data_IF_019684614565
#
_entry.id   IF_019684614565
#
_cell.length_a   1.000
_cell.length_b   1.000
_cell.length_c   1.000
_cell.angle_alpha   90.00
_cell.angle_beta   90.00
_cell.angle_gamma   90.00
#
_symmetry.space_group_name_H-M   'P 1'
#
loop_
_entity.id
_entity.type
_entity.pdbx_description
1 polymer ?
#
# COMPACT_ATOMS: atom_id res chain seq x y z
N UNK A 1 0.55 22.50 -6.00
CA UNK A 1 0.45 21.27 -6.76
C UNK A 1 -0.49 21.69 -7.89
N UNK A 2 -1.88 22.53 -7.16
CA UNK A 2 -2.68 23.36 -8.24
C UNK A 2 -1.99 24.18 -9.25
N UNK A 3 -1.09 24.86 -9.17
CA UNK A 3 -0.12 25.83 -10.21
C UNK A 3 0.48 24.54 -11.56
N UNK A 4 0.97 23.52 -11.16
CA UNK A 4 1.23 22.13 -12.18
C UNK A 4 0.09 22.14 -12.95
N UNK A 5 -1.37 21.75 -12.13
CA UNK A 5 -2.24 20.82 -12.99
C UNK A 5 -2.96 21.99 -13.92
N UNK A 6 -3.07 23.34 -13.32
CA UNK A 6 -3.32 24.52 -14.23
C UNK A 6 -2.65 24.88 -14.79
N UNK A 7 -1.21 24.66 -15.35
CA UNK A 7 -0.36 25.10 -16.33
C UNK A 7 -0.44 23.78 -17.01
N UNK A 8 -0.92 22.11 -16.87
CA UNK A 8 -0.70 21.35 -17.87
C UNK A 8 -2.30 21.53 -18.51
N UNK A 9 -3.40 22.00 -17.83
CA UNK A 9 -4.57 21.90 -18.81
C UNK A 9 -4.52 23.44 -19.93
N UNK A 10 -3.70 23.93 -19.76
CA UNK A 10 -3.55 25.25 -20.38
C UNK A 10 -2.47 25.64 -21.29
N UNK A 11 -1.59 24.10 -20.69
CA UNK A 11 -1.11 24.15 -22.39
C UNK A 11 -1.28 24.34 -23.28
N UNK A 12 -0.86 25.00 -24.44
CA UNK A 12 -0.76 25.09 -25.70
C UNK A 12 -0.61 23.75 -26.74
N UNK A 13 0.44 23.03 -26.01
CA UNK A 13 1.95 22.24 -26.40
C UNK A 13 1.30 20.73 -25.94
N UNK A 14 0.01 20.36 -26.56
CA UNK A 14 -0.57 19.33 -26.30
C UNK A 14 -0.15 18.13 -27.13
N UNK A 15 0.10 17.07 -26.55
CA UNK A 15 0.94 15.72 -27.19
C UNK A 15 -0.06 15.22 -27.57
N UNK A 16 0.00 14.46 -29.01
CA UNK A 16 -1.27 13.75 -29.28
C UNK A 16 -0.99 12.64 -28.77
N UNK A 17 -2.58 11.65 -28.44
CA UNK A 17 -2.23 10.46 -27.50
C UNK A 17 -1.64 9.40 -28.33
N UNK A 18 -0.58 8.87 -27.26
CA UNK A 18 0.32 7.48 -27.93
C UNK A 18 -0.46 6.84 -28.28
N UNK A 19 0.13 6.04 -29.23
CA UNK A 19 -1.21 4.27 -29.42
C UNK A 19 0.07 3.52 -28.20
N UNK A 20 -1.01 3.24 -27.14
CA UNK A 20 -0.71 2.65 -26.08
C UNK A 20 -0.52 1.06 -26.16
N UNK A 21 -1.28 0.57 -28.20
CA UNK A 21 -1.25 -0.82 -28.27
C UNK A 21 0.30 -0.94 -28.89
N UNK A 22 1.14 -0.10 -29.44
CA UNK A 22 2.32 0.07 -30.29
C UNK A 22 3.44 0.15 -29.16
N UNK A 23 4.68 -0.54 -29.40
CA UNK A 23 5.51 -0.30 -28.30
C UNK A 23 6.01 0.91 -28.30
N UNK A 24 6.01 1.72 -29.46
CA UNK A 24 6.51 3.27 -29.90
C UNK A 24 5.94 4.23 -29.39
N UNK A 25 4.54 3.80 -28.76
CA UNK A 25 3.78 5.08 -28.60
C UNK A 25 3.57 4.69 -27.02
N UNK A 26 3.69 3.29 -26.18
CA UNK A 26 4.27 3.17 -25.01
C UNK A 26 5.93 3.64 -24.69
N UNK A 27 6.75 3.54 -25.57
CA UNK A 27 8.25 3.84 -25.17
C UNK A 27 7.96 6.10 -25.29
N UNK A 28 7.00 6.45 -25.75
CA UNK A 28 6.64 7.75 -25.78
C UNK A 28 6.24 8.79 -24.80
N UNK A 29 5.18 7.72 -24.32
CA UNK A 29 4.11 7.51 -23.19
C UNK A 29 5.27 7.76 -21.98
N UNK A 30 6.28 6.51 -21.76
CA UNK A 30 7.62 6.65 -20.32
C UNK A 30 8.50 7.58 -20.35
N UNK A 31 8.48 8.03 -21.60
CA UNK A 31 9.27 9.10 -21.81
C UNK A 31 8.73 10.57 -21.58
N UNK A 32 7.32 10.82 -21.80
CA UNK A 32 6.92 11.98 -21.05
C UNK A 32 6.31 11.91 -19.71
N UNK A 33 6.04 10.16 -19.59
CA UNK A 33 6.10 10.61 -17.77
C UNK A 33 7.06 10.30 -17.33
N UNK A 34 8.62 10.20 -17.52
CA UNK A 34 9.95 10.39 -16.52
C UNK A 34 10.28 11.64 -16.58
N UNK A 35 9.62 12.55 -17.06
CA UNK A 35 9.64 13.92 -17.41
C UNK A 35 8.69 14.43 -16.10
N UNK A 36 7.44 14.08 -15.91
CA UNK A 36 6.84 14.33 -15.60
C UNK A 36 6.65 13.96 -13.79
N UNK A 37 6.90 13.06 -13.34
CA UNK A 37 7.54 12.22 -11.90
C UNK A 37 8.71 13.14 -11.18
N UNK A 38 9.57 13.25 -12.11
CA UNK A 38 10.86 14.27 -12.30
C UNK A 38 10.72 15.70 -11.72
N UNK A 39 9.51 15.80 -12.04
CA UNK A 39 8.74 17.24 -11.85
C UNK A 39 7.54 17.31 -10.67
N UNK A 40 7.41 16.22 -10.65
CA UNK A 40 6.16 16.10 -9.12
C UNK A 40 7.83 16.07 -8.18
N UNK A 41 8.50 15.39 -8.22
CA UNK A 41 9.32 15.48 -6.82
C UNK A 41 10.10 16.42 -6.51
N UNK A 42 10.42 16.90 -8.11
CA UNK A 42 11.13 18.33 -7.64
C UNK A 42 10.30 19.61 -7.02
N UNK A 43 9.18 19.46 -7.11
CA UNK A 43 7.80 20.05 -6.65
C UNK A 43 7.67 20.05 -4.93
N UNK A 44 7.60 18.74 -4.74
CA UNK A 44 7.48 18.14 -3.67
C UNK A 44 8.49 18.53 -2.62
N UNK A 45 9.67 18.65 -3.07
CA UNK A 45 11.24 18.51 -2.19
C UNK A 45 10.94 20.33 -2.25
N UNK A 46 10.35 21.05 -2.64
CA UNK A 46 10.38 22.77 -1.55
C UNK A 46 9.15 23.07 -1.73
N UNK A 47 8.39 21.99 -1.22
CA UNK A 47 7.13 22.11 -0.46
C UNK A 47 7.62 22.48 1.31
N UNK A 48 6.78 23.68 2.06
CA UNK A 48 6.92 23.55 3.33
C UNK A 48 6.70 22.12 4.22
N UNK A 49 5.85 21.14 4.02
CA UNK A 49 5.65 19.79 4.11
C UNK A 49 5.39 19.03 2.51
N UNK A 50 6.80 18.41 2.96
CA UNK A 50 7.16 17.69 1.53
C UNK A 50 6.64 16.37 1.87
N UNK A 51 6.02 15.29 0.98
CA UNK A 51 5.59 14.18 1.41
C UNK A 51 6.16 12.81 1.18
N UNK A 52 7.37 13.06 0.34
CA UNK A 52 7.98 12.07 0.27
C UNK A 52 8.93 12.59 0.90
N UNK A 53 9.67 11.42 1.85
CA UNK A 53 10.46 11.47 2.74
C UNK A 53 11.73 10.60 1.92
N UNK A 54 11.39 9.90 1.01
CA UNK A 54 12.31 9.15 -0.02
C UNK A 54 11.54 8.40 -1.01
N UNK A 55 13.19 8.85 -2.18
CA UNK A 55 12.25 8.12 -3.55
C UNK A 55 13.31 7.71 -4.06
N UNK A 56 13.25 6.21 -4.55
CA UNK A 56 13.94 4.81 -5.22
C UNK A 56 14.71 5.49 -6.14
N UNK A 57 15.95 5.93 -6.18
CA UNK A 57 16.62 6.22 -7.46
C UNK A 57 15.99 5.30 -9.05
N UNK A 58 16.48 4.47 -8.69
CA UNK A 58 15.78 3.01 -9.73
C UNK A 58 14.20 3.63 -10.14
N UNK A 59 13.00 3.78 -9.35
CA UNK A 59 11.43 4.10 -9.46
C UNK A 59 11.62 3.97 -10.93
N UNK A 60 11.71 5.02 -11.18
CA UNK A 60 11.22 5.70 -12.84
C UNK A 60 11.59 5.22 -13.39
N UNK A 61 12.90 4.37 -13.50
CA UNK A 61 13.45 3.70 -14.68
C UNK A 61 12.26 2.10 -14.78
N UNK A 62 12.13 1.28 -13.69
CA UNK A 62 11.34 0.23 -13.24
C UNK A 62 10.14 0.87 -13.57
N UNK A 63 9.67 1.38 -13.07
CA UNK A 63 7.65 1.68 -13.42
C UNK A 63 7.73 2.11 -15.06
N UNK A 64 8.57 3.08 -15.51
CA UNK A 64 8.65 3.08 -17.75
C UNK A 64 8.48 1.97 -17.99
N UNK A 65 9.64 0.80 -17.65
CA UNK A 65 10.20 -0.33 -18.57
C UNK A 65 8.72 -1.22 -18.58
N UNK A 66 8.22 -1.42 -17.20
CA UNK A 66 6.91 -1.64 -16.94
C UNK A 66 5.84 -1.63 -17.54
N UNK A 67 5.58 -0.32 -17.75
CA UNK A 67 4.92 0.38 -18.72
C UNK A 67 5.07 -0.23 -20.14
N UNK A 68 5.90 -0.52 -20.58
CA UNK A 68 6.59 -0.36 -22.41
C UNK A 68 6.45 -2.03 -22.26
N UNK A 69 6.64 -2.53 -21.40
CA UNK A 69 6.70 -4.67 -21.74
C UNK A 69 5.82 -5.22 -21.30
N UNK A 70 4.86 -4.91 -20.00
CA UNK A 70 3.68 -5.95 -19.83
C UNK A 70 2.46 -5.09 -19.77
N UNK A 71 1.87 -3.77 -20.54
CA UNK A 71 0.87 -3.22 -20.60
C UNK A 71 -0.15 -3.77 -20.34
N UNK A 72 -0.48 -5.24 -20.49
CA UNK A 72 -2.17 -5.71 -20.45
C UNK A 72 -2.20 -6.37 -18.74
N UNK A 73 -1.01 -6.23 -18.00
CA UNK A 73 -0.82 -6.85 -16.47
C UNK A 73 -1.42 -5.89 -15.95
N UNK A 74 -2.33 -5.79 -14.57
CA UNK A 74 -2.53 -4.89 -13.76
C UNK A 74 -1.70 -4.37 -13.16
N UNK A 75 -1.75 -3.39 -12.63
CA UNK A 75 -1.21 -2.28 -11.54
C UNK A 75 -1.09 -2.80 -9.63
N UNK A 76 -0.10 -3.14 -9.95
CA UNK A 76 -0.10 -4.12 -8.04
C UNK A 76 0.98 -2.66 -7.49
N UNK A 77 0.23 -2.13 -6.34
CA UNK A 77 0.46 -1.28 -5.42
C UNK A 77 0.64 -1.96 -3.86
N UNK A 78 1.59 -2.08 -3.36
CA UNK A 78 1.65 -2.46 -2.05
C UNK A 78 2.23 -1.51 -1.05
N UNK A 79 1.23 -1.54 0.36
CA UNK A 79 1.59 -0.32 1.08
C UNK A 79 1.67 -1.07 2.14
N UNK A 80 3.21 -0.94 2.99
CA UNK A 80 3.70 -1.35 3.78
C UNK A 80 3.54 -0.21 4.80
N UNK A 81 4.42 -0.45 6.15
CA UNK A 81 4.67 0.28 7.54
C UNK A 81 4.10 -0.30 8.83
N UNK A 82 4.71 0.27 9.71
CA UNK A 82 4.68 -0.47 11.32
C UNK A 82 3.04 -0.08 11.93
N UNK A 83 2.77 -0.57 12.72
CA UNK A 83 1.28 -0.86 13.23
C UNK A 83 1.26 1.02 13.66
N UNK A 84 -0.18 1.16 13.79
CA UNK A 84 -0.22 2.47 13.49
C UNK A 84 0.57 4.03 12.80
N UNK A 85 1.22 3.67 11.74
CA UNK A 85 1.55 4.55 11.04
C UNK A 85 0.87 5.12 10.32
N UNK A 86 -0.70 4.50 9.82
CA UNK A 86 -0.96 5.54 9.20
C UNK A 86 -1.74 4.89 7.22
N UNK A 87 -1.16 3.44 7.39
CA UNK A 87 -1.02 2.83 5.56
C UNK A 87 -2.43 2.71 5.27
N UNK A 88 -3.80 1.95 6.49
CA UNK A 88 -4.57 2.15 5.96
C UNK A 88 -6.00 3.19 5.84
N UNK A 89 -5.34 4.46 6.69
CA UNK A 89 -5.79 5.83 6.32
C UNK A 89 -5.40 6.40 4.89
N UNK A 90 -4.14 6.14 4.30
CA UNK A 90 -3.66 6.56 3.31
C UNK A 90 -3.94 5.85 1.87
N UNK A 91 -4.21 4.26 2.05
CA UNK A 91 -5.18 3.05 1.29
C UNK A 91 -6.48 3.76 1.20
N UNK A 92 -7.19 4.20 2.58
CA UNK A 92 -8.27 4.44 1.69
C UNK A 92 -8.56 5.69 0.99
N UNK A 93 -7.86 6.89 1.00
CA UNK A 93 -7.71 8.22 0.78
C UNK A 93 -7.55 7.52 -0.51
N UNK A 94 -6.37 6.89 -0.88
CA UNK A 94 -5.96 6.44 -2.63
C UNK A 94 -7.05 5.53 -2.84
N UNK A 95 -7.93 5.05 -2.62
CA UNK A 95 -9.11 4.77 -3.08
C UNK A 95 -9.81 5.70 -3.41
N UNK A 96 -10.46 6.29 -2.29
CA UNK A 96 -11.43 7.32 -3.01
C UNK A 96 -11.21 8.35 -3.76
N UNK A 97 -9.98 8.27 -4.27
CA UNK A 97 -9.87 9.65 -5.36
C UNK A 97 -9.79 8.46 -6.05
N UNK A 98 -8.88 7.63 -6.74
CA UNK A 98 -9.40 6.69 -8.34
C UNK A 98 -10.77 6.20 -7.94
N UNK A 99 -11.38 6.43 -7.12
CA UNK A 99 -12.93 6.06 -7.42
C UNK A 99 -13.46 7.54 -7.89
N UNK A 100 -13.28 8.57 -7.71
CA UNK A 100 -13.65 10.36 -8.19
C UNK A 100 -13.59 10.04 -8.96
N UNK A 101 -12.30 10.07 -9.75
CA UNK A 101 -11.30 10.01 -11.00
C UNK A 101 -11.92 9.10 -12.07
N UNK A 102 -13.06 7.90 -11.87
CA UNK A 102 -13.66 7.11 -12.49
C UNK A 102 -12.77 5.89 -13.19
N UNK A 103 -11.51 5.84 -12.38
CA UNK A 103 -10.86 4.69 -12.38
C UNK A 103 -11.45 3.49 -11.85
N UNK A 104 -11.38 2.49 -11.94
CA UNK A 104 -11.76 1.01 -11.18
C UNK A 104 -10.45 0.35 -10.50
N UNK A 105 -10.86 0.48 -8.95
CA UNK A 105 -9.70 0.06 -7.72
C UNK A 105 -9.90 -1.15 -6.91
N UNK A 106 -9.39 -2.03 -6.76
CA UNK A 106 -9.32 -3.10 -5.59
C UNK A 106 -8.59 -2.79 -4.75
N UNK A 107 -9.12 -3.07 -3.70
CA UNK A 107 -8.54 -3.42 -2.66
C UNK A 107 -8.19 -4.42 -1.27
N UNK A 108 -7.04 -5.03 -1.49
CA UNK A 108 -6.86 -6.09 -0.38
C UNK A 108 -6.03 -5.90 0.90
N UNK A 109 -6.20 -6.62 2.18
CA UNK A 109 -5.58 -6.49 3.43
C UNK A 109 -5.25 -7.86 3.56
N UNK A 110 -3.85 -7.62 3.77
CA UNK A 110 -2.58 -8.98 3.95
C UNK A 110 -3.17 -9.13 5.12
N UNK A 111 -3.84 -8.78 6.04
CA UNK A 111 -4.07 -9.23 7.51
C UNK A 111 -5.72 -10.33 7.18
N UNK A 112 -6.00 -10.26 6.07
CA UNK A 112 -7.04 -11.72 5.72
C UNK A 112 -6.15 -13.01 5.89
N UNK A 113 -5.16 -12.65 5.32
CA UNK A 113 -4.28 -13.93 5.06
C UNK A 113 -3.51 -14.52 6.10
N UNK A 114 -3.51 -13.75 7.34
CA UNK A 114 -3.72 -14.68 8.43
C UNK A 114 -3.52 -16.32 8.33
N UNK A 115 -3.07 -16.95 8.92
CA UNK A 115 -2.97 -18.28 9.20
C UNK A 115 -4.58 -18.87 9.88
N UNK A 116 -4.60 -19.84 9.83
CA UNK A 116 -6.02 -20.09 10.94
C UNK A 116 -4.99 -20.63 12.37
N UNK A 117 -5.63 -19.62 13.35
CA UNK A 117 -4.97 -20.37 14.81
C UNK A 117 -6.36 -20.31 15.62
N UNK A 118 -7.31 -20.33 15.33
CA UNK A 118 -8.64 -20.79 16.42
C UNK A 118 -8.43 -22.22 17.38
N UNK A 119 -7.86 -23.39 17.03
CA UNK A 119 -7.00 -24.53 17.92
C UNK A 119 -6.29 -23.90 18.71
N UNK A 120 -5.21 -22.95 18.69
CA UNK A 120 -4.02 -22.22 19.36
C UNK A 120 -5.17 -21.31 20.40
N UNK A 121 -5.71 -21.05 19.94
CA UNK A 121 -6.87 -20.21 20.99
C UNK A 121 -7.59 -20.39 22.03
N UNK A 122 -8.38 -21.57 21.19
CA UNK A 122 -9.24 -22.65 22.14
C UNK A 122 -7.84 -23.04 23.31
N UNK A 123 -6.84 -23.84 23.04
CA UNK A 123 -5.63 -24.12 23.71
C UNK A 123 -5.12 -23.28 25.04
N UNK A 124 -4.91 -22.16 24.63
CA UNK A 124 -4.07 -21.02 25.41
C UNK A 124 -5.53 -19.83 25.79
N UNK A 125 -6.35 -20.10 25.77
CA UNK A 125 -7.82 -19.42 26.08
C UNK A 125 -7.99 -17.92 25.52
N UNK A 126 -6.82 -17.48 25.08
CA UNK A 126 -6.77 -15.92 24.83
C UNK A 126 -6.07 -15.62 24.00
N UNK A 127 -6.00 -14.79 23.27
CA UNK A 127 -5.36 -13.76 22.27
C UNK A 127 -3.62 -13.82 23.06
N UNK A 128 -4.05 -13.02 24.19
CA UNK A 128 -2.92 -12.36 25.34
C UNK A 128 -2.09 -13.43 25.68
N UNK A 129 -2.52 -14.54 26.24
CA UNK A 129 -2.36 -15.75 26.30
C UNK A 129 -1.37 -16.58 25.48
N UNK A 130 -1.73 -16.80 24.23
CA UNK A 130 -0.90 -17.63 23.11
C UNK A 130 0.11 -16.53 22.87
N UNK A 131 -0.10 -15.15 23.07
CA UNK A 131 1.25 -13.94 22.98
C UNK A 131 2.21 -14.33 23.92
N UNK A 132 1.94 -14.64 25.22
CA UNK A 132 2.48 -14.47 26.28
C UNK A 132 3.48 -15.96 26.57
N UNK A 133 2.71 -16.57 25.53
CA UNK A 133 3.22 -17.79 25.10
C UNK A 133 4.31 -18.29 24.28
N UNK A 134 5.02 -16.62 23.57
CA UNK A 134 5.63 -17.22 22.72
C UNK A 134 5.20 -16.97 20.76
N UNK A 135 4.30 -16.69 20.94
CA UNK A 135 3.37 -16.90 19.63
C UNK A 135 3.21 -15.26 18.94
N UNK A 136 4.24 -15.16 17.96
CA UNK A 136 4.59 -14.70 17.20
C UNK A 136 3.38 -13.83 16.09
N UNK A 137 2.86 -13.26 16.25
CA UNK A 137 1.53 -12.61 15.28
C UNK A 137 1.72 -11.89 13.80
N UNK A 138 3.13 -11.61 13.82
CA UNK A 138 3.52 -10.20 13.05
C UNK A 138 4.59 -11.24 12.37
N UNK A 139 4.88 -12.42 12.45
CA UNK A 139 6.28 -12.69 11.67
C UNK A 139 5.95 -13.58 10.64
N UNK A 140 6.72 -13.38 9.85
CA UNK A 140 6.08 -14.12 7.81
C UNK A 140 5.03 -15.53 8.45
N UNK A 141 6.09 -16.37 9.03
CA UNK A 141 5.27 -17.59 9.27
C UNK A 141 3.56 -17.28 9.91
N UNK A 142 3.17 -16.40 10.43
CA UNK A 142 1.72 -16.40 11.13
C UNK A 142 0.78 -15.80 9.19
N UNK A 143 1.76 -15.77 8.37
CA UNK A 143 0.37 -15.48 6.96
C UNK A 143 0.77 -16.94 6.01
N UNK A 144 0.07 -16.97 5.51
CA UNK A 144 -0.35 -17.55 4.28
C UNK A 144 0.29 -16.67 3.03
N UNK A 145 1.42 -16.73 2.93
CA UNK A 145 2.53 -15.90 2.00
C UNK A 145 2.74 -16.53 0.71
N UNK A 146 2.47 -17.84 0.78
CA UNK A 146 2.59 -19.10 -0.58
C UNK A 146 1.08 -18.34 -0.98
N UNK A 147 -0.25 -18.49 -0.67
CA UNK A 147 -1.56 -17.80 -1.10
C UNK A 147 -1.61 -16.65 -0.92
N UNK A 148 -1.30 -15.89 -0.57
CA UNK A 148 -0.86 -13.89 -0.83
C UNK A 148 -0.32 -14.24 -2.08
N UNK A 149 0.91 -14.38 -2.24
CA UNK A 149 1.71 -14.33 -3.42
C UNK A 149 0.84 -14.88 -5.03
N UNK A 150 0.52 -16.15 -4.70
CA UNK A 150 -0.14 -16.64 -5.99
C UNK A 150 -2.18 -15.96 -5.84
N UNK A 151 -2.35 -15.65 -5.22
CA UNK A 151 -3.23 -14.60 -5.49
C UNK A 151 -3.62 -13.14 -5.90
N UNK A 152 -2.08 -12.70 -5.83
CA UNK A 152 -1.26 -11.34 -6.32
C UNK A 152 -1.00 -11.78 -7.43
N UNK A 153 -0.32 -12.77 -7.88
CA UNK A 153 -0.20 -12.81 -9.31
C UNK A 153 -1.05 -13.16 -10.39
N UNK A 154 -2.12 -13.80 -10.02
CA UNK A 154 -3.53 -14.06 -10.44
C UNK A 154 -4.28 -12.75 -10.68
N UNK A 155 -4.46 -11.66 -9.86
CA UNK A 155 -4.76 -10.12 -9.48
C UNK A 155 -4.08 -9.61 -11.20
N UNK A 156 -2.65 -9.56 -10.75
CA UNK A 156 -1.77 -9.39 -11.58
C UNK A 156 -2.46 -9.31 -13.67
N UNK A 157 -2.55 -10.78 -13.50
CA UNK A 157 -2.78 -11.53 -15.09
C UNK A 157 -4.26 -10.85 -15.23
N UNK A 158 -5.18 -10.35 -14.67
CA UNK A 158 -6.06 -10.49 -14.71
C UNK A 158 -7.61 -10.97 -14.35
N UNK A 159 -7.31 -11.86 -13.38
CA UNK A 159 -8.06 -12.80 -12.86
C UNK A 159 -8.62 -12.52 -11.42
N UNK A 160 -9.65 -12.45 -11.41
CA UNK A 160 -10.38 -11.83 -9.86
C UNK A 160 -10.56 -13.29 -9.03
N UNK A 161 -10.09 -13.37 -7.92
CA UNK A 161 -9.60 -14.03 -7.01
C UNK A 161 -10.97 -14.18 -5.88
N UNK A 162 -10.71 -15.28 -5.29
CA UNK A 162 -11.25 -15.45 -3.68
C UNK A 162 -10.39 -15.35 -2.10
N UNK A 163 -10.41 -14.44 -1.86
CA UNK A 163 -8.92 -14.17 -0.57
C UNK A 163 -9.84 -14.80 0.15
N UNK A 164 -8.98 -15.41 1.26
CA UNK A 164 -9.53 -15.92 2.98
C UNK A 164 -10.18 -14.71 3.48
N UNK A 165 -10.61 -15.06 4.74
CA UNK A 165 -11.24 -13.81 5.88
C UNK A 165 -10.98 -14.21 6.97
N UNK A 166 -9.65 -13.36 7.16
CA UNK A 166 -9.77 -13.82 8.64
C UNK A 166 -10.26 -12.50 9.74
N UNK A 167 -10.90 -13.47 10.91
CA UNK A 167 -12.05 -12.80 11.71
C UNK A 167 -11.31 -11.97 12.89
N UNK A 168 -12.06 -10.85 13.17
CA UNK A 168 -10.65 -9.69 13.69
C UNK A 168 -12.14 -9.71 14.97
N UNK A 169 -12.39 -10.85 15.65
CA UNK A 169 -12.71 -11.02 16.50
C UNK A 169 -12.46 -11.96 17.81
N UNK A 170 -10.78 -11.95 17.94
CA UNK A 170 -10.16 -12.65 18.52
C UNK A 170 -10.34 -14.05 18.74
N UNK A 171 -11.17 -14.84 17.91
CA UNK A 171 -11.55 -16.29 17.66
C UNK A 171 -10.80 -16.56 16.50
N UNK A 172 -9.27 -16.34 16.15
CA UNK A 172 -8.31 -16.50 15.30
C UNK A 172 -8.93 -16.92 14.10
N UNK A 173 -9.98 -17.23 13.27
CA UNK A 173 -10.27 -17.97 12.34
C UNK A 173 -10.02 -17.59 11.27
N UNK A 174 -9.81 -18.44 10.26
CA UNK A 174 -8.98 -17.93 8.78
C UNK A 174 -10.33 -18.83 7.83
N UNK A 175 -11.23 -17.89 7.03
CA UNK A 175 -12.34 -18.23 6.46
C UNK A 175 -12.21 -18.53 4.88
N UNK A 176 -11.20 -19.45 4.42
CA UNK A 176 -10.90 -20.03 3.22
C UNK A 176 -12.18 -19.36 2.09
N UNK A 177 -11.51 -18.92 1.26
CA UNK A 177 -12.61 -18.32 -0.44
C UNK A 177 -13.53 -17.76 -0.26
N UNK A 178 -13.53 -16.65 0.87
CA UNK A 178 -14.40 -15.99 1.57
C UNK A 178 -14.68 -14.71 1.29
N UNK A 179 -13.74 -13.96 0.07
CA UNK A 179 -13.68 -12.41 -0.33
C UNK A 179 -13.33 -12.66 -1.58
N UNK A 180 -14.36 -11.94 -2.58
CA UNK A 180 -14.41 -11.83 -4.13
C UNK A 180 -13.00 -10.58 -4.00
N UNK A 181 -12.16 -10.47 -4.81
CA UNK A 181 -11.32 -9.20 -5.24
C UNK A 181 -11.59 -9.06 -6.58
N UNK A 182 -11.44 -8.14 -7.15
CA UNK A 182 -11.47 -8.21 -8.92
C UNK A 182 -10.34 -7.64 -9.09
N UNK A 183 -10.42 -8.20 -9.98
CA UNK A 183 -8.62 -7.97 -10.91
C UNK A 183 -9.05 -6.42 -11.61
N UNK A 184 -9.33 -5.52 -11.33
CA UNK A 184 -9.41 -4.11 -11.55
C UNK A 184 -7.79 -3.58 -12.29
N UNK A 185 -7.69 -2.82 -12.94
CA UNK A 185 -6.61 -1.79 -13.45
C UNK A 185 -5.35 -1.73 -12.05
N UNK A 186 -6.11 -0.87 -11.36
CA UNK A 186 -5.50 -0.78 -9.85
C UNK A 186 -5.81 -1.86 -8.84
N UNK A 187 -4.69 -2.33 -8.60
CA UNK A 187 -4.93 -3.24 -6.98
C UNK A 187 -4.15 -2.64 -6.03
N UNK A 188 -4.62 -1.96 -4.92
CA UNK A 188 -3.88 -1.52 -4.07
C UNK A 188 -4.43 -2.57 -2.97
N UNK A 189 -2.77 -3.05 -2.67
CA UNK A 189 -2.79 -4.23 -1.19
C UNK A 189 -1.98 -3.47 -0.34
N UNK A 190 -2.76 -3.38 0.95
CA UNK A 190 -2.00 -3.04 2.38
C UNK A 190 -1.91 -4.00 3.75
N UNK A 191 -0.72 -3.83 3.99
CA UNK A 191 -0.40 -4.42 5.49
C UNK A 191 1.01 -4.10 5.28
N UNK A 192 1.27 -5.34 6.70
CA UNK A 192 2.64 -5.84 6.66
C UNK A 192 2.90 -6.70 6.23
N UNK A 193 2.36 -7.67 5.78
CA UNK A 193 2.93 -8.68 5.04
C UNK A 193 3.34 -8.41 3.19
N UNK A 194 3.07 -7.23 3.13
CA UNK A 194 3.04 -6.60 1.72
C UNK A 194 4.75 -6.90 1.13
N UNK A 195 5.62 -6.71 2.13
CA UNK A 195 6.91 -6.53 2.33
C UNK A 195 7.68 -7.56 2.61
N UNK A 196 7.01 -9.13 3.00
CA UNK A 196 7.48 -9.59 3.75
C UNK A 196 8.13 -11.39 2.23
N UNK A 197 9.35 -11.34 2.59
CA UNK A 197 10.12 -12.70 1.81
C UNK A 197 9.87 -12.40 0.16
N UNK A 198 9.27 -13.25 -0.74
CA UNK A 198 9.16 -12.91 -2.30
C UNK A 198 7.96 -12.49 -2.28
N UNK A 199 6.83 -12.03 -1.44
CA UNK A 199 5.37 -11.02 -1.65
C UNK A 199 6.05 -9.99 -2.23
N UNK A 200 6.82 -9.60 -2.06
CA UNK A 200 7.71 -7.88 -2.27
C UNK A 200 7.42 -7.74 -3.69
N UNK A 201 8.15 -8.88 -4.38
CA UNK A 201 8.93 -9.11 -6.21
C UNK A 201 7.30 -9.09 -6.76
N UNK A 202 6.40 -9.05 -6.02
CA UNK A 202 4.81 -8.77 -7.25
C UNK A 202 4.41 -7.93 -7.42
N UNK A 203 4.71 -6.78 -6.70
CA UNK A 203 4.35 -5.08 -6.69
C UNK A 203 5.06 -4.57 -7.60
N UNK A 204 4.55 -3.45 -8.59
CA UNK A 204 4.61 -2.38 -9.64
C UNK A 204 5.41 -1.44 -8.80
N UNK A 205 4.34 -1.27 -8.09
CA UNK A 205 5.15 0.03 -6.85
C UNK A 205 4.97 -0.09 -5.75
N UNK A 206 5.73 0.43 -4.71
CA UNK A 206 6.18 -0.19 -2.84
C UNK A 206 6.15 1.23 -2.55
N UNK A 207 5.32 1.18 -1.44
CA UNK A 207 5.24 2.69 -0.31
C UNK A 207 5.62 1.89 0.52
N UNK A 208 6.09 2.60 1.92
CA UNK A 208 6.18 2.36 2.88
C UNK A 208 5.65 4.03 3.85
N UNK A 209 4.25 3.75 4.47
CA UNK A 209 4.32 4.47 5.56
C UNK A 209 5.09 4.86 6.51
N UNK A 210 5.85 5.91 6.91
CA UNK A 210 6.63 6.33 8.14
C UNK A 210 6.12 7.30 8.56
N UNK A 211 6.08 6.53 10.29
CA UNK A 211 5.60 7.87 11.21
C UNK A 211 5.90 7.38 12.49
N UNK A 212 6.51 8.59 13.21
CA UNK A 212 7.68 9.25 14.75
C UNK A 212 6.58 8.12 15.68
N UNK A 213 7.51 7.05 16.10
CA UNK A 213 7.01 6.18 17.15
C UNK A 213 6.29 6.58 18.18
N UNK A 214 6.45 8.01 18.44
CA UNK A 214 5.28 8.72 19.81
C UNK A 214 3.53 9.07 19.02
N UNK A 215 3.62 9.75 18.04
CA UNK A 215 2.56 9.86 16.91
C UNK A 215 1.64 8.38 17.12
N UNK A 216 3.06 7.00 17.10
CA UNK A 216 2.20 5.83 16.56
C UNK A 216 1.13 5.40 17.82
N UNK A 217 2.31 5.62 18.88
CA UNK A 217 1.82 4.66 20.08
C UNK A 217 0.47 5.74 20.65
N UNK A 218 0.50 7.02 20.02
CA UNK A 218 -0.69 8.12 20.86
C UNK A 218 -1.85 7.15 19.88
N UNK A 219 -2.05 6.91 18.48
CA UNK A 219 -2.82 6.46 17.86
C UNK A 219 -3.57 5.13 17.87
N UNK A 220 -2.29 4.18 18.62
CA UNK A 220 -2.34 3.23 18.95
C UNK A 220 -3.36 2.95 20.22
N UNK A 221 -2.85 3.84 21.31
CA UNK A 221 -3.40 3.40 22.47
C UNK A 221 -4.92 3.88 22.38
N UNK A 222 -5.06 5.41 21.72
CA UNK A 222 -6.45 5.67 21.48
C UNK A 222 -7.24 5.19 20.65
N UNK A 223 -7.28 4.13 19.73
CA UNK A 223 -7.64 3.08 19.16
C UNK A 223 -7.87 1.80 19.84
N UNK A 224 -7.39 1.35 20.67
CA UNK A 224 -7.00 0.86 21.60
C UNK A 224 -8.00 0.92 22.71
N UNK A 225 -8.36 1.52 23.13
CA UNK A 225 -9.37 2.32 24.29
C UNK A 225 -10.52 2.54 23.52
N UNK A 226 -10.73 3.57 21.82
CA UNK A 226 -11.97 3.91 21.84
C UNK A 226 -12.55 2.63 20.57
N UNK A 227 -11.83 1.65 20.35
CA UNK A 227 -12.64 1.14 19.56
C UNK A 227 -12.57 -0.46 19.79
N UNK A 228 -11.68 -1.15 21.07
CA UNK A 228 -11.56 -2.32 21.12
C UNK A 228 -11.89 -2.36 22.56
N UNK A 229 -12.30 -1.59 23.01
CA UNK A 229 -12.19 -1.29 24.55
C UNK A 229 -11.71 -2.26 25.21
N UNK A 230 -9.70 -2.12 25.42
CA UNK A 230 -8.90 -2.63 25.95
C UNK A 230 -8.59 -1.77 27.18
N UNK A 231 -7.98 -2.60 28.41
CA UNK A 231 -7.36 -1.48 29.43
C UNK A 231 -6.22 -1.02 28.35
N UNK A 232 -5.92 0.01 29.87
CA UNK A 232 -4.54 0.63 29.37
C UNK A 232 -3.34 -0.38 29.62
N UNK A 233 -3.30 -1.22 30.53
CA UNK A 233 -2.04 -1.88 30.75
C UNK A 233 -1.71 -3.01 29.76
N UNK A 234 -2.86 -3.70 29.05
CA UNK A 234 -2.98 -4.52 28.24
C UNK A 234 -2.44 -3.47 26.58
N UNK A 235 -3.34 -2.46 26.42
CA UNK A 235 -2.63 -1.43 25.52
C UNK A 235 -1.19 -1.27 25.47
N UNK A 236 -0.88 -1.20 26.64
CA UNK A 236 0.95 -0.87 26.27
C UNK A 236 1.68 -1.76 26.05
N UNK A 237 1.13 -3.17 26.73
CA UNK A 237 2.31 -4.23 27.11
C UNK A 237 1.71 -4.76 25.15
N UNK A 238 0.66 -4.56 24.47
CA UNK A 238 0.58 -4.95 22.77
C UNK A 238 1.52 -4.15 22.24
N UNK A 239 1.36 -2.79 22.69
CA UNK A 239 2.03 -1.53 22.20
C UNK A 239 3.66 -2.07 21.87
N UNK A 240 4.43 -2.35 23.53
CA UNK A 240 6.12 -3.01 23.68
C UNK A 240 6.24 -3.83 22.70
N UNK A 241 5.35 -5.16 22.43
CA UNK A 241 5.61 -6.09 21.65
C UNK A 241 5.18 -5.65 20.06
N UNK A 242 4.29 -4.85 19.89
CA UNK A 242 4.59 -4.46 18.20
C UNK A 242 5.46 -3.44 17.72
N UNK A 243 6.20 -2.89 19.10
CA UNK A 243 7.41 -2.26 18.69
C UNK A 243 8.58 -3.35 17.83
N UNK A 244 8.77 -4.36 18.82
CA UNK A 244 9.73 -4.98 18.45
C UNK A 244 9.81 -6.09 17.35
N UNK A 245 7.95 -6.35 16.77
CA UNK A 245 7.52 -6.89 15.93
C UNK A 245 8.01 -6.20 14.64
N UNK A 246 7.93 -4.59 14.51
CA UNK A 246 7.92 -3.78 13.83
C UNK A 246 9.39 -3.37 13.25
N UNK A 247 10.60 -3.80 14.42
CA UNK A 247 11.78 -3.91 14.28
C UNK A 247 12.32 -4.82 13.55
N UNK A 248 11.42 -5.59 13.61
CA UNK A 248 12.08 -7.09 13.25
C UNK A 248 11.61 -7.98 11.63
N UNK A 249 10.08 -7.54 11.60
CA UNK A 249 9.59 -7.85 10.73
C UNK A 249 9.69 -6.81 9.44
N UNK A 250 9.13 -5.53 10.22
CA UNK A 250 8.42 -4.49 9.29
C UNK A 250 8.90 -3.57 8.35
N UNK A 251 10.43 -3.31 9.42
CA UNK A 251 11.61 -2.04 9.32
C UNK A 251 12.20 -2.26 7.88
N UNK A 252 12.80 -3.71 7.74
CA UNK A 252 13.31 -4.14 7.02
C UNK A 252 12.28 -4.07 5.52
N UNK A 253 11.15 -3.50 5.41
CA UNK A 253 10.71 -3.36 4.28
C UNK A 253 10.82 -1.97 3.59
N UNK A 254 11.55 -1.33 4.43
CA UNK A 254 11.55 -0.31 4.15
C UNK A 254 12.81 0.03 2.72
N UNK A 255 13.63 -0.52 2.75
CA UNK A 255 15.07 -1.23 1.80
C UNK A 255 14.76 -1.56 0.67
N UNK A 256 13.09 -2.21 0.48
CA UNK A 256 12.56 -2.37 -0.80
C UNK A 256 11.46 -2.26 -1.32
N UNK A 257 11.24 -0.02 -0.63
CA UNK A 257 10.13 0.58 -1.27
C UNK A 257 10.59 1.59 -2.33
N UNK A 258 9.78 1.58 -3.24
CA UNK A 258 9.91 3.00 -4.03
C UNK A 258 9.48 4.14 -3.55
N UNK A 259 8.81 4.46 -2.62
CA UNK A 259 8.25 5.46 -1.97
C UNK A 259 8.27 5.71 -0.52
N UNK A 260 9.10 6.47 0.60
CA UNK A 260 8.65 6.34 2.11
C UNK A 260 8.06 7.86 1.97
N UNK A 261 6.52 7.15 2.33
CA UNK A 261 6.18 8.52 2.64
C UNK A 261 5.44 8.93 4.38
N UNK A 262 5.34 10.00 4.27
CA UNK A 262 4.90 10.51 5.79
C UNK A 262 3.49 10.04 5.79
N UNK A 263 3.41 9.68 7.15
CA UNK A 263 2.13 8.80 7.47
C UNK A 263 1.52 10.11 7.87
N UNK A 264 1.49 11.30 8.46
CA UNK A 264 0.46 12.16 8.70
C UNK A 264 0.75 13.30 7.62
N UNK A 265 1.29 13.37 5.97
CA UNK A 265 1.49 13.74 5.35
C UNK A 265 -0.25 15.09 5.15
N UNK A 266 0.07 15.99 4.90
CA UNK A 266 -1.10 16.19 4.05
C UNK A 266 -2.04 15.84 3.27
N UNK A 267 -3.38 15.01 3.48
CA UNK A 267 -4.24 14.28 2.49
C UNK A 267 -4.36 15.09 1.83
N UNK A 268 -4.95 16.55 1.47
CA UNK A 268 -5.18 17.35 0.37
C UNK A 268 -3.99 17.34 -0.54
N UNK A 269 -2.35 17.42 -0.14
CA UNK A 269 -1.84 17.89 -1.05
C UNK A 269 -1.54 16.48 -1.82
N UNK A 270 -1.91 15.47 -0.94
CA UNK A 270 -1.44 14.10 -1.76
C UNK A 270 -2.90 13.73 -2.74
N UNK A 271 -3.60 14.41 -2.46
CA UNK A 271 -5.07 14.46 -3.66
C UNK A 271 -4.35 14.68 -4.64
N UNK A 272 -4.08 16.43 -4.89
CA UNK A 272 -3.50 17.31 -5.97
C UNK A 272 -2.48 16.60 -6.64
N UNK A 273 -1.26 15.32 -5.91
CA UNK A 273 -0.30 14.72 -6.75
C UNK A 273 -0.82 13.63 -7.79
N UNK A 274 -1.80 12.77 -7.54
CA UNK A 274 -2.72 12.12 -7.90
C UNK A 274 -3.82 12.35 -9.08
N UNK A 275 -4.42 13.70 -8.87
CA UNK A 275 -4.93 14.67 -9.55
C UNK A 275 -3.97 14.79 -10.89
N UNK A 276 -2.72 15.70 -10.47
CA UNK A 276 -2.10 15.90 -11.50
C UNK A 276 -1.54 14.74 -12.03
N UNK A 277 -1.40 13.81 -11.37
CA UNK A 277 -0.67 12.10 -12.41
C UNK A 277 -2.09 11.99 -13.20
N UNK A 278 -2.99 12.02 -13.03
CA UNK A 278 -4.41 11.89 -13.50
C UNK A 278 -4.40 13.00 -14.82
N UNK A 279 -4.50 13.90 -14.90
CA UNK A 279 -3.96 15.17 -15.29
C UNK A 279 -3.40 14.90 -16.75
N UNK A 280 -1.99 14.49 -16.55
CA UNK A 280 -0.66 14.19 -17.54
C UNK A 280 -0.83 12.61 -18.09
N UNK A 281 -2.02 11.95 -17.48
CA UNK A 281 -1.85 11.04 -18.28
C UNK A 281 -3.53 10.62 -19.30
N UNK A 282 -3.73 11.59 -18.55
CA UNK A 282 -5.43 11.93 -19.46
C UNK A 282 -5.32 13.28 -20.66
N UNK A 283 -4.74 13.95 -20.38
CA UNK A 283 -4.83 15.33 -21.42
C UNK A 283 -3.81 15.40 -22.36
N UNK A 284 -4.51 14.18 -23.51
CA UNK A 284 -3.64 14.57 -24.68
C UNK A 284 -4.53 15.09 -25.79
N UNK A 285 -4.09 15.18 -26.76
CA UNK A 285 -4.63 15.64 -27.68
C UNK A 285 -5.44 14.99 -29.02
#
# INVERSE_FOLDING_TARGET
MQLLIDKELNSSDKILKPDFNSKTGRELLAFYLQTKFKQILAYDKRCETPIFKEVSPTFISRFTKRLINTPSRRFLIGITGESASGKSTICRELKNIIEQLSMPVSVLSTDNYFNDISDLIKKYGSFDNLTDNGYDIDAPESFQLDLLKKDLESLAQGNTIMAPRYVPNGTGVSIPNSLEIRSDKVVVVEGIATMYRDVKDVFDIKIYIETENDIRRERFIKRAKAERNQNEENAIKQWEYLLHAGEKYVIPGRDYADFVIDGNSDLKYFDQILEYIHTITNNFQ
#
